data_IF_823152257923
#
_entry.id   IF_823152257923
#
_cell.length_a   1.000
_cell.length_b   1.000
_cell.length_c   1.000
_cell.angle_alpha   90.00
_cell.angle_beta   90.00
_cell.angle_gamma   90.00
#
_symmetry.space_group_name_H-M   'P 1'
#
loop_
_entity.id
_entity.type
_entity.pdbx_description
1 polymer ?
#
# COMPACT_ATOMS: atom_id res chain seq x y z
N UNK A 1 12.98 -7.17 -13.03
CA UNK A 1 12.36 -6.07 -11.73
C UNK A 1 12.85 -4.73 -12.53
N UNK A 2 11.94 -3.82 -12.31
CA UNK A 2 12.43 -2.84 -12.71
C UNK A 2 13.01 -1.74 -11.12
N UNK A 3 13.97 -2.05 -10.70
CA UNK A 3 14.35 -1.51 -9.73
C UNK A 3 15.86 -1.15 -10.34
N UNK A 4 16.43 -0.80 -9.98
CA UNK A 4 17.84 -0.12 -10.21
C UNK A 4 18.66 -1.26 -9.03
N UNK A 5 19.68 -1.51 -9.49
CA UNK A 5 20.80 -2.38 -9.03
C UNK A 5 21.11 -1.93 -7.32
N UNK A 6 21.29 -0.72 -7.24
CA UNK A 6 21.03 -0.34 -6.34
C UNK A 6 20.35 -0.06 -5.10
N UNK A 7 18.70 0.21 -5.74
CA UNK A 7 17.52 -0.17 -5.22
C UNK A 7 17.13 -2.01 -4.93
N UNK A 8 17.88 -2.57 -5.37
CA UNK A 8 18.03 -3.86 -5.14
C UNK A 8 18.84 -3.97 -3.83
N UNK A 9 20.01 -3.98 -3.55
CA UNK A 9 20.51 -4.11 -2.44
C UNK A 9 20.42 -3.48 -1.65
N UNK A 10 19.81 -1.91 -1.55
CA UNK A 10 19.70 -1.92 -0.19
C UNK A 10 17.93 -2.49 0.14
N UNK A 11 17.26 -3.18 -0.80
CA UNK A 11 16.05 -3.50 -0.56
C UNK A 11 16.53 -5.29 0.18
N UNK A 12 17.33 -5.93 -0.55
CA UNK A 12 17.74 -7.21 0.17
C UNK A 12 18.37 -6.85 1.51
N UNK A 13 18.89 -5.74 2.09
CA UNK A 13 19.48 -5.60 3.43
C UNK A 13 18.40 -5.49 4.46
N UNK A 14 17.21 -4.70 3.98
CA UNK A 14 16.03 -4.39 4.17
C UNK A 14 15.04 -5.35 4.96
N UNK A 15 14.81 -6.47 3.95
CA UNK A 15 14.19 -7.45 3.53
C UNK A 15 14.55 -8.55 4.97
N UNK A 16 15.68 -8.65 5.46
CA UNK A 16 15.93 -9.26 6.45
C UNK A 16 15.35 -8.77 7.90
N UNK A 17 14.91 -7.45 7.96
CA UNK A 17 14.57 -6.71 8.94
C UNK A 17 12.76 -6.59 8.71
N UNK A 18 12.54 -7.02 8.11
CA UNK A 18 11.08 -7.64 7.77
C UNK A 18 10.59 -8.41 8.38
N UNK A 19 9.01 -8.23 8.74
CA UNK A 19 8.36 -8.83 9.50
C UNK A 19 6.60 -9.04 9.22
N UNK A 20 5.92 -9.67 9.89
CA UNK A 20 4.43 -9.14 10.18
C UNK A 20 3.71 -8.11 10.07
N UNK A 21 4.29 -7.11 11.26
CA UNK A 21 4.44 -5.57 12.00
C UNK A 21 5.15 -4.77 11.25
N UNK A 22 6.26 -5.31 10.20
CA UNK A 22 7.05 -4.68 9.00
C UNK A 22 7.22 -5.09 7.59
N UNK A 23 6.27 -4.20 6.94
CA UNK A 23 6.48 -5.08 5.40
C UNK A 23 6.73 -4.12 4.84
N UNK A 24 7.05 -3.90 3.43
CA UNK A 24 7.38 -3.36 2.16
C UNK A 24 5.31 -3.32 1.36
N UNK A 25 4.99 -1.92 1.21
CA UNK A 25 3.91 -1.73 0.47
C UNK A 25 4.08 -0.67 -0.68
N UNK A 26 3.06 0.39 -0.96
CA UNK A 26 2.82 1.03 -1.85
C UNK A 26 3.45 0.69 -2.94
N UNK A 27 4.02 1.76 -3.98
CA UNK A 27 4.33 1.41 -5.30
C UNK A 27 5.28 0.44 -6.06
N UNK A 28 6.59 -0.30 -4.58
CA UNK A 28 7.13 -1.02 -5.13
C UNK A 28 7.17 -2.73 -5.69
N UNK A 29 6.13 -3.25 -4.61
CA UNK A 29 5.64 -4.52 -4.95
C UNK A 29 4.66 -4.53 -6.15
N UNK A 30 4.32 -3.30 -6.42
CA UNK A 30 3.66 -3.47 -7.75
C UNK A 30 4.69 -3.28 -9.00
N UNK A 31 6.04 -2.56 -8.96
CA UNK A 31 6.79 -2.34 -9.85
C UNK A 31 7.16 -3.50 -10.24
N UNK A 32 7.62 -4.54 -9.13
CA UNK A 32 8.17 -5.74 -9.45
C UNK A 32 7.58 -6.60 -10.56
N UNK A 33 6.47 -6.42 -10.55
CA UNK A 33 6.19 -6.90 -11.92
C UNK A 33 5.74 -6.16 -13.50
N UNK A 34 5.50 -4.88 -13.12
CA UNK A 34 5.65 -4.56 -14.35
C UNK A 34 6.73 -3.73 -14.85
N UNK A 35 6.30 -2.50 -16.23
CA UNK A 35 7.57 -1.77 -16.68
C UNK A 35 7.89 -0.45 -15.90
N UNK A 36 7.11 -0.01 -14.80
CA UNK A 36 7.70 1.26 -14.21
C UNK A 36 8.64 1.16 -13.46
N UNK A 37 9.15 1.97 -13.13
CA UNK A 37 10.18 1.95 -11.36
C UNK A 37 9.24 2.49 -10.43
N UNK A 38 10.04 2.34 -9.35
CA UNK A 38 9.47 2.68 -7.98
C UNK A 38 10.24 3.40 -8.45
N UNK A 39 10.10 4.89 -7.13
CA UNK A 39 11.21 6.11 -6.55
C UNK A 39 11.39 5.96 -5.38
N UNK A 40 10.43 5.31 -4.79
CA UNK A 40 10.56 5.38 -2.93
C UNK A 40 9.92 3.36 -2.53
N UNK A 41 10.50 3.23 -1.65
CA UNK A 41 10.27 2.28 -0.58
C UNK A 41 9.39 2.61 0.42
N UNK A 42 8.18 2.40 0.34
CA UNK A 42 7.02 2.75 1.55
C UNK A 42 7.19 1.26 2.87
N UNK A 43 8.13 1.43 3.97
CA UNK A 43 7.91 0.34 4.52
C UNK A 43 6.75 0.89 6.08
N UNK A 44 5.55 -0.10 6.09
CA UNK A 44 4.69 0.04 7.38
C UNK A 44 4.97 -0.68 8.42
N UNK A 45 4.09 0.02 9.45
CA UNK A 45 4.27 -0.76 10.45
C UNK A 45 2.92 -0.63 11.34
N UNK A 46 2.61 -1.57 12.09
CA UNK A 46 1.28 -2.14 12.63
C UNK A 46 1.21 -0.87 13.63
N UNK A 47 2.45 -0.98 14.68
CA UNK A 47 2.55 0.46 15.61
C UNK A 47 3.50 1.59 15.43
N UNK A 48 2.63 2.41 15.90
CA UNK A 48 3.40 4.09 15.98
C UNK A 48 4.79 3.98 16.42
N UNK A 49 5.19 3.21 17.66
CA UNK A 49 5.99 3.49 18.24
C UNK A 49 7.16 2.76 17.76
N UNK A 50 6.68 1.68 16.75
CA UNK A 50 7.67 1.03 16.36
C UNK A 50 8.60 1.24 14.98
N UNK A 51 7.63 2.55 13.89
CA UNK A 51 8.18 2.97 13.01
C UNK A 51 9.42 3.98 13.47
N UNK A 52 9.68 4.43 14.65
CA UNK A 52 10.90 5.31 15.20
C UNK A 52 11.87 4.33 15.29
N UNK A 53 11.51 2.93 16.03
CA UNK A 53 12.44 1.71 16.14
C UNK A 53 13.32 1.11 14.92
N UNK A 54 12.32 0.48 13.85
CA UNK A 54 12.40 0.20 13.11
C UNK A 54 13.25 1.17 11.89
N UNK A 55 13.00 2.49 11.96
CA UNK A 55 13.87 3.37 11.06
C UNK A 55 15.38 3.43 11.65
N UNK A 56 15.35 3.56 12.95
CA UNK A 56 16.85 3.93 13.59
C UNK A 56 17.60 2.55 13.45
N UNK A 57 16.91 1.27 13.04
CA UNK A 57 17.39 0.01 13.06
C UNK A 57 17.99 -0.33 11.81
N UNK A 58 17.35 -0.31 11.16
CA UNK A 58 17.30 -0.02 9.33
C UNK A 58 18.40 1.11 8.95
N UNK A 59 18.58 2.51 9.54
CA UNK A 59 19.77 3.01 9.19
C UNK A 59 21.03 2.38 10.14
N UNK A 60 20.53 1.94 10.99
CA UNK A 60 22.49 1.20 11.84
C UNK A 60 22.84 0.47 10.61
N UNK A 61 21.85 -0.41 10.24
CA UNK A 61 22.38 -1.56 9.20
C UNK A 61 22.58 -1.28 8.12
N UNK A 62 21.94 0.01 7.38
CA UNK A 62 22.79 0.82 6.35
C UNK A 62 24.06 1.24 6.66
N UNK A 63 23.88 1.72 7.58
CA UNK A 63 25.73 2.62 8.12
C UNK A 63 26.87 1.47 8.14
N UNK A 64 26.54 0.70 8.47
CA UNK A 64 27.12 -0.87 8.87
C UNK A 64 27.59 -1.50 7.11
N UNK A 65 26.77 -1.05 6.00
CA UNK A 65 27.50 -1.75 4.83
C UNK A 65 27.64 -0.28 3.58
N UNK A 66 28.12 0.85 4.79
CA UNK A 66 28.68 1.80 4.21
C UNK A 66 27.97 2.96 3.67
N UNK A 67 26.64 2.74 3.48
CA UNK A 67 25.46 3.99 3.33
C UNK A 67 25.02 4.62 4.50
N UNK A 68 24.26 5.95 4.33
CA UNK A 68 24.07 6.94 4.83
C UNK A 68 22.84 7.63 4.49
N UNK A 69 21.72 7.63 5.84
CA UNK A 69 20.69 8.30 5.79
C UNK A 69 20.84 9.41 5.41
N UNK A 70 19.89 11.11 5.08
CA UNK A 70 20.14 12.20 5.14
C UNK A 70 18.79 12.16 5.30
N UNK A 71 18.19 12.30 6.57
CA UNK A 71 16.64 12.16 7.10
C UNK A 71 15.92 13.76 6.66
N UNK A 72 14.53 13.61 6.24
CA UNK A 72 13.49 14.36 5.75
C UNK A 72 12.65 15.11 6.78
N UNK A 73 12.19 13.73 7.29
CA UNK A 73 10.86 13.74 8.19
C UNK A 73 11.35 12.96 9.58
N UNK A 74 10.86 13.30 10.75
CA UNK A 74 11.22 12.74 11.66
C UNK A 74 9.50 13.35 12.81
N UNK A 75 8.71 12.61 12.37
CA UNK A 75 7.31 12.84 13.42
C UNK A 75 6.70 11.29 14.18
N UNK A 76 6.14 11.94 14.74
CA UNK A 76 4.90 10.54 15.37
C UNK A 76 4.25 9.87 14.28
N UNK A 77 4.98 8.83 14.02
CA UNK A 77 4.18 7.55 13.26
C UNK A 77 4.68 7.47 11.98
N UNK A 78 5.53 8.21 11.66
CA UNK A 78 6.08 8.69 9.98
C UNK A 78 7.42 9.03 10.08
N UNK A 79 8.48 8.54 9.61
CA UNK A 79 9.88 9.19 9.37
C UNK A 79 10.47 8.25 7.98
N UNK A 80 10.97 9.61 6.89
CA UNK A 80 11.45 9.82 5.99
C UNK A 80 12.84 10.16 5.79
N UNK A 81 13.15 9.43 5.12
CA UNK A 81 14.97 10.19 4.57
C UNK A 81 15.39 9.48 3.33
N UNK A 82 16.70 10.03 2.60
CA UNK A 82 16.73 9.71 1.71
C UNK A 82 18.56 8.68 1.62
N UNK A 83 18.21 7.08 1.61
CA UNK A 83 19.42 6.25 1.45
C UNK A 83 20.32 6.94 0.82
N UNK A 84 21.58 6.99 0.61
CA UNK A 84 23.30 7.73 -0.11
C UNK A 84 24.21 6.92 -0.11
N UNK A 85 24.94 7.12 -0.81
CA UNK A 85 26.72 6.15 -1.01
C UNK A 85 25.43 4.82 -2.55
N UNK A 86 24.45 5.20 -3.45
CA UNK A 86 24.46 4.44 -4.98
C UNK A 86 24.45 5.84 -5.81
N UNK A 87 24.36 5.55 -7.06
CA UNK A 87 24.29 6.48 -8.34
C UNK A 87 23.46 7.39 -8.21
N UNK A 88 22.28 7.39 -7.85
CA UNK A 88 20.95 8.08 -7.16
C UNK A 88 21.03 7.84 -6.03
N UNK A 89 20.20 8.94 -5.07
CA UNK A 89 19.71 8.67 -3.90
C UNK A 89 18.14 7.79 -3.96
N UNK A 90 17.98 7.49 -2.79
CA UNK A 90 16.76 6.11 -2.98
C UNK A 90 15.74 6.51 -1.21
N UNK A 91 14.95 7.05 -1.42
CA UNK A 91 13.43 7.16 -0.60
C UNK A 91 13.37 6.39 -0.42
N UNK A 92 13.36 6.88 1.48
CA UNK A 92 12.91 4.95 2.13
C UNK A 92 11.41 6.03 2.98
N UNK A 93 10.41 5.29 3.42
CA UNK A 93 9.40 6.36 4.37
C UNK A 93 8.89 5.30 4.84
N UNK A 94 9.07 5.29 6.20
CA UNK A 94 8.90 4.31 7.68
C UNK A 94 7.57 5.13 7.65
N UNK A 95 6.47 4.25 8.18
CA UNK A 95 4.94 4.80 8.09
C UNK A 95 4.07 3.97 9.16
N UNK A 96 3.25 4.37 10.23
CA UNK A 96 2.20 3.41 10.35
C UNK A 96 1.19 3.08 9.70
N UNK A 97 0.59 1.98 9.84
CA UNK A 97 -0.39 1.61 8.81
C UNK A 97 -1.78 1.49 10.05
N UNK A 98 -3.08 1.56 9.88
CA UNK A 98 -4.06 1.68 10.67
C UNK A 98 -4.41 -0.49 10.64
N UNK A 99 -3.72 -1.18 10.05
CA UNK A 99 -3.94 -2.32 10.59
C UNK A 99 -5.34 -3.02 9.96
N UNK A 100 -5.87 -2.27 9.26
CA UNK A 100 -6.96 -2.58 8.52
C UNK A 100 -6.81 -3.35 7.05
N UNK A 101 -7.05 -4.57 6.94
CA UNK A 101 -6.49 -5.53 5.90
C UNK A 101 -7.38 -6.55 5.55
N UNK A 102 -7.70 -7.20 4.15
CA UNK A 102 -8.42 -8.01 4.05
C UNK A 102 -7.34 -9.29 4.06
N UNK A 103 -6.02 -9.10 4.00
CA UNK A 103 -5.12 -10.35 4.04
C UNK A 103 -4.55 -10.19 4.91
N UNK A 104 -3.94 -11.03 6.07
CA UNK A 104 -2.37 -10.83 6.72
C UNK A 104 -0.91 -10.21 5.77
N UNK A 105 -0.23 -9.37 6.16
CA UNK A 105 0.86 -9.08 5.19
C UNK A 105 1.88 -10.59 5.20
N UNK A 106 2.37 -10.51 3.69
CA UNK A 106 2.47 -12.39 3.47
C UNK A 106 4.16 -11.97 3.50
N UNK A 107 4.92 -13.22 3.26
CA UNK A 107 6.19 -13.06 3.41
C UNK A 107 6.53 -13.51 1.98
N UNK A 108 7.50 -12.77 1.58
CA UNK A 108 8.13 -12.52 0.22
C UNK A 108 9.63 -12.38 0.03
N UNK A 109 10.10 -13.63 -0.76
CA UNK A 109 11.57 -13.28 -0.70
C UNK A 109 12.82 -12.40 -1.30
N UNK A 110 11.89 -11.42 -1.56
CA UNK A 110 12.94 -9.89 -2.40
C UNK A 110 12.38 -8.99 -1.02
N UNK A 111 11.37 -8.72 -0.85
CA UNK A 111 10.84 -7.66 -0.07
C UNK A 111 10.59 -7.87 1.35
N UNK A 112 10.70 -9.39 1.87
CA UNK A 112 11.10 -9.83 2.81
C UNK A 112 9.32 -9.84 3.85
N UNK A 113 8.56 -9.20 3.55
CA UNK A 113 6.88 -9.25 3.51
C UNK A 113 6.48 -8.16 2.63
N UNK A 114 4.93 -8.27 2.51
CA UNK A 114 4.45 -7.22 1.43
C UNK A 114 3.08 -7.45 2.22
N UNK A 115 1.88 -6.65 1.29
CA UNK A 115 0.68 -6.94 0.93
C UNK A 115 0.11 -7.65 0.11
N UNK A 116 -0.77 -8.01 0.12
CA UNK A 116 -1.74 -9.19 -0.64
C UNK A 116 -2.18 -7.95 -1.83
N UNK A 117 -1.90 -8.48 -3.17
CA UNK A 117 -3.09 -7.82 -4.12
C UNK A 117 -4.13 -6.80 -3.66
N UNK A 118 -4.82 -7.51 -3.45
CA UNK A 118 -6.05 -7.33 -2.83
C UNK A 118 -6.30 -5.56 -1.54
N UNK A 119 -4.94 -5.74 -1.42
CA UNK A 119 -4.70 -4.62 -0.08
C UNK A 119 -3.95 -3.55 -0.87
N UNK A 120 -3.00 -4.15 -1.73
CA UNK A 120 -2.59 -3.32 -2.50
C UNK A 120 -3.76 -1.95 -3.35
N UNK A 121 -4.11 -3.07 -4.24
CA UNK A 121 -5.32 -2.17 -4.83
C UNK A 121 -5.77 -1.54 -4.48
N UNK A 122 -7.07 -1.85 -3.01
CA UNK A 122 -7.86 -1.08 -2.11
C UNK A 122 -6.87 0.05 -2.12
N UNK A 123 -5.57 0.15 -1.66
CA UNK A 123 -5.04 1.09 -1.23
C UNK A 123 -4.84 2.28 -2.08
N UNK A 124 -4.50 1.86 -3.39
CA UNK A 124 -4.93 2.38 -4.37
C UNK A 124 -5.80 3.51 -5.19
N UNK A 125 -6.99 2.64 -4.58
CA UNK A 125 -7.96 3.38 -5.32
C UNK A 125 -8.13 4.30 -3.98
N UNK A 126 -8.25 4.48 -2.60
CA UNK A 126 -8.29 4.97 -1.44
C UNK A 126 -6.99 6.26 -2.29
N UNK A 127 -6.03 6.09 -2.34
CA UNK A 127 -4.88 7.04 -2.93
C UNK A 127 -5.57 8.11 -3.88
N UNK A 128 -5.87 7.27 -4.71
CA UNK A 128 -6.48 8.25 -5.94
C UNK A 128 -7.51 9.26 -5.64
N UNK A 129 -8.38 8.94 -4.62
CA UNK A 129 -9.24 9.60 -4.35
C UNK A 129 -8.93 10.98 -3.88
N UNK A 130 -7.69 11.04 -3.18
CA UNK A 130 -6.95 11.89 -2.20
C UNK A 130 -5.89 12.66 -2.81
N UNK A 131 -5.54 12.15 -4.13
CA UNK A 131 -4.47 12.96 -5.10
C UNK A 131 -4.47 12.72 -6.47
N UNK A 132 -3.71 14.00 -7.26
CA UNK A 132 -3.62 13.46 -8.39
C UNK A 132 -2.05 12.77 -8.84
N UNK A 133 -1.77 11.87 -8.80
CA UNK A 133 -0.68 11.43 -9.16
C UNK A 133 -0.53 10.27 -10.75
N UNK A 134 0.11 10.06 -11.51
CA UNK A 134 -0.42 9.67 -13.03
C UNK A 134 0.12 8.38 -12.43
N UNK A 135 1.33 8.06 -11.21
CA UNK A 135 1.75 6.85 -11.00
C UNK A 135 0.51 6.04 -10.28
N UNK A 136 -0.55 6.48 -9.91
CA UNK A 136 -1.42 5.69 -8.81
C UNK A 136 -2.42 5.46 -9.94
N UNK A 137 -2.60 5.72 -11.06
CA UNK A 137 -3.46 5.05 -12.57
C UNK A 137 -2.78 3.89 -12.87
N UNK A 138 -1.48 4.32 -13.39
CA UNK A 138 -0.28 2.95 -13.69
C UNK A 138 -0.70 2.05 -12.50
N UNK A 139 -0.64 2.19 -11.33
CA UNK A 139 -0.68 0.80 -10.27
C UNK A 139 -1.69 0.88 -10.39
N UNK A 140 -2.80 1.31 -10.42
CA UNK A 140 -4.21 0.61 -9.79
C UNK A 140 -4.04 -0.43 -11.47
N UNK A 141 -4.06 0.10 -12.51
CA UNK A 141 -4.67 -0.57 -13.96
C UNK A 141 -3.59 -2.11 -13.83
N UNK A 142 -2.30 -1.57 -13.45
CA UNK A 142 -1.87 -2.55 -13.53
C UNK A 142 -1.88 -4.09 -12.72
N UNK A 143 -2.35 -3.89 -11.19
CA UNK A 143 -3.25 -4.69 -10.42
C UNK A 143 -4.49 -5.68 -11.10
N UNK A 144 -4.88 -4.55 -11.83
CA UNK A 144 -6.71 -5.14 -12.63
C UNK A 144 -6.50 -6.68 -12.95
N UNK A 145 -5.39 -7.21 -13.36
CA UNK A 145 -5.27 -8.56 -13.97
C UNK A 145 -5.85 -9.33 -12.78
N UNK A 146 -5.66 -9.02 -11.49
CA UNK A 146 -5.27 -9.88 -10.34
C UNK A 146 -6.11 -9.67 -9.32
N UNK A 147 -6.89 -8.52 -9.54
CA UNK A 147 -7.93 -7.85 -8.79
C UNK A 147 -9.01 -7.37 -9.35
N UNK A 148 -10.24 -7.25 -9.90
CA UNK A 148 -10.93 -5.97 -10.48
C UNK A 148 -11.66 -4.82 -9.61
N UNK A 149 -10.74 -3.75 -10.77
CA UNK A 149 -10.97 -2.81 -10.02
C UNK A 149 -12.30 -2.21 -9.19
N UNK A 150 -13.51 -2.73 -10.15
CA UNK A 150 -14.57 -2.72 -9.57
C UNK A 150 -14.89 -3.27 -8.21
N UNK A 151 -14.12 -4.83 -7.91
CA UNK A 151 -14.74 -5.20 -6.49
C UNK A 151 -13.93 -4.75 -5.97
N UNK A 152 -12.70 -3.96 -5.92
CA UNK A 152 -11.66 -2.94 -4.76
C UNK A 152 -12.31 -1.75 -4.33
N UNK A 153 -12.75 -1.47 -5.10
CA UNK A 153 -13.53 0.06 -4.99
C UNK A 153 -15.16 -0.26 -4.40
N UNK A 154 -16.09 -1.70 -4.36
CA UNK A 154 -16.59 -1.89 -3.52
C UNK A 154 -16.33 -2.43 -1.76
N UNK A 155 -15.02 -2.79 -2.05
CA UNK A 155 -14.47 -3.64 -0.83
C UNK A 155 -13.82 -2.26 -0.23
N UNK A 156 -13.86 -0.95 -0.96
CA UNK A 156 -12.44 -0.02 0.28
C UNK A 156 -13.44 0.60 1.55
N UNK A 157 -14.60 0.67 1.49
CA UNK A 157 -15.19 1.28 2.58
C UNK A 157 -14.78 0.39 3.78
N UNK A 158 -14.52 -1.15 3.63
CA UNK A 158 -14.11 -1.65 4.86
C UNK A 158 -12.63 -1.09 5.38
N UNK A 159 -11.75 -0.49 4.62
CA UNK A 159 -10.49 -0.27 4.63
C UNK A 159 -10.75 1.48 5.46
N UNK A 160 -11.69 1.98 4.47
CA UNK A 160 -11.69 3.45 4.94
C UNK A 160 -13.48 3.71 4.96
N UNK A 161 -14.30 4.17 6.40
CA UNK A 161 -15.44 3.89 6.52
C UNK A 161 -15.97 5.28 6.43
N UNK A 162 -14.90 6.32 6.11
CA UNK A 162 -15.46 7.78 5.32
C UNK A 162 -15.81 8.01 3.88
N UNK A 163 -15.73 6.68 3.53
CA UNK A 163 -16.05 6.89 1.82
C UNK A 163 -17.33 5.67 1.87
N UNK A 164 -18.02 5.62 1.14
CA UNK A 164 -19.05 5.57 0.58
C UNK A 164 -18.65 4.62 -0.98
N UNK A 165 -18.82 3.72 -1.76
CA UNK A 165 -18.72 3.39 -3.36
C UNK A 165 -18.36 4.43 -4.07
N UNK A 166 -19.71 5.45 -3.87
CA UNK A 166 -19.98 6.51 -4.67
C UNK A 166 -19.31 7.67 -4.36
N UNK A 167 -19.27 7.81 -3.60
CA UNK A 167 -18.42 9.06 -2.88
C UNK A 167 -16.59 8.99 -3.23
N UNK A 168 -16.12 7.44 -3.20
CA UNK A 168 -15.12 7.11 -3.45
C UNK A 168 -14.95 7.72 -5.04
N UNK A 169 -15.60 6.75 -5.72
CA UNK A 169 -15.93 7.21 -7.29
C UNK A 169 -16.05 8.52 -8.04
N UNK A 170 -16.52 9.11 -6.99
CA UNK A 170 -16.62 10.62 -7.86
C UNK A 170 -15.49 11.27 -7.23
N UNK A 171 -14.45 11.12 -6.09
CA UNK A 171 -13.24 11.50 -5.72
C UNK A 171 -12.59 10.60 -6.67
N UNK A 172 -12.54 9.62 -7.08
CA UNK A 172 -11.11 9.06 -8.24
C UNK A 172 -11.61 9.96 -9.42
N UNK A 173 -12.81 9.61 -9.80
CA UNK A 173 -13.27 10.29 -11.29
C UNK A 173 -12.44 12.23 -11.33
N UNK A 174 -12.55 12.93 -10.03
CA UNK A 174 -11.92 14.19 -10.06
C UNK A 174 -10.32 13.88 -10.69
N UNK A 175 -9.95 12.93 -9.71
CA UNK A 175 -8.51 12.88 -9.45
C UNK A 175 -7.67 11.94 -11.01
N UNK A 176 -8.08 11.04 -11.45
CA UNK A 176 -7.83 10.31 -12.39
C UNK A 176 -6.97 11.15 -14.02
N UNK A 177 -7.87 12.51 -13.78
CA UNK A 177 -7.49 13.37 -15.42
C UNK A 177 -6.54 14.11 -15.32
N UNK A 178 -5.11 12.76 -16.52
CA UNK A 178 -3.56 13.02 -16.64
C UNK A 178 -3.66 13.56 -18.03
N UNK A 179 -2.65 14.54 -18.72
CA UNK A 179 -2.60 14.42 -19.67
C UNK A 179 -1.04 13.36 -20.25
N UNK A 180 -1.13 13.15 -21.50
CA UNK A 180 0.06 12.25 -21.60
C UNK A 180 1.66 12.31 -21.07
N UNK A 181 1.86 13.53 -20.69
CA UNK A 181 2.90 13.88 -20.50
C UNK A 181 3.26 13.62 -18.99
N UNK A 182 2.44 13.62 -18.10
CA UNK A 182 2.51 13.15 -16.87
C UNK A 182 2.92 11.79 -16.75
N UNK A 183 2.25 10.70 -17.78
CA UNK A 183 3.01 9.41 -17.77
C UNK A 183 4.30 9.14 -18.67
N UNK A 184 4.67 10.08 -19.22
CA UNK A 184 6.00 10.12 -20.22
C UNK A 184 7.20 10.49 -18.97
N UNK A 185 7.06 10.69 -18.25
CA UNK A 185 8.04 11.67 -16.71
C UNK A 185 7.78 10.59 -16.11
N UNK A 186 7.04 9.11 -16.18
CA UNK A 186 7.75 8.14 -15.23
C UNK A 186 8.43 7.47 -15.60
N UNK A 187 9.18 7.28 -14.76
CA UNK A 187 10.29 6.45 -15.13
C UNK A 187 9.83 4.83 -15.39
N UNK A 188 9.89 4.44 -16.84
CA UNK A 188 9.35 2.99 -17.30
C UNK A 188 10.57 2.24 -18.22
N UNK A 189 10.62 1.16 -18.39
CA UNK A 189 11.05 0.37 -19.83
C UNK A 189 10.97 0.29 -20.52
N UNK A 190 9.47 0.81 -20.91
CA UNK A 190 8.49 0.79 -21.79
C UNK A 190 8.10 1.75 -22.20
N UNK A 191 7.61 2.69 -23.88
CA UNK A 191 6.71 3.58 -23.32
C UNK A 191 4.93 3.18 -22.87
N UNK A 192 4.23 4.40 -21.76
CA UNK A 192 3.00 4.03 -20.87
C UNK A 192 1.92 4.93 -21.97
N UNK A 193 1.00 3.19 -22.50
CA UNK A 193 0.40 4.52 -23.25
C UNK A 193 -1.02 4.86 -22.07
N UNK A 194 -0.67 6.36 -21.90
CA UNK A 194 -1.66 6.87 -20.37
C UNK A 194 -3.44 6.88 -21.07
N UNK A 195 -3.21 6.92 -22.24
CA UNK A 195 -4.60 7.35 -22.86
C UNK A 195 -5.67 5.50 -22.85
N UNK A 196 -4.58 4.49 -22.73
CA UNK A 196 -5.34 3.11 -22.30
C UNK A 196 -5.53 3.02 -21.63
N UNK A 197 -4.48 3.31 -19.90
CA UNK A 197 -4.69 2.98 -18.49
C UNK A 197 -5.90 4.31 -18.23
N UNK A 198 -6.42 5.38 -18.77
CA UNK A 198 -7.27 5.70 -18.09
C UNK A 198 -8.44 5.26 -19.17
N UNK A 199 -8.70 4.49 -19.96
CA UNK A 199 -9.74 4.06 -20.79
C UNK A 199 -10.02 2.67 -19.87
N UNK A 200 -9.02 2.15 -19.79
CA UNK A 200 -9.32 0.91 -18.67
C UNK A 200 -9.88 1.53 -17.64
N UNK A 201 -9.77 2.44 -16.90
CA UNK A 201 -9.90 2.64 -14.96
C UNK A 201 -11.43 3.54 -15.61
N UNK A 202 -11.40 4.31 -16.45
CA UNK A 202 -12.98 4.60 -16.57
C UNK A 202 -14.14 3.86 -16.68
N UNK A 203 -13.67 2.21 -17.39
CA UNK A 203 -14.45 1.53 -18.04
C UNK A 203 -14.77 1.05 -16.28
N UNK A 204 -13.58 0.59 -15.60
CA UNK A 204 -14.13 -0.36 -14.63
C UNK A 204 -14.58 1.01 -13.49
N UNK A 205 -14.47 2.25 -13.47
CA UNK A 205 -15.06 2.79 -12.43
C UNK A 205 -16.82 2.73 -13.30
N UNK A 206 -17.32 2.95 -13.94
CA UNK A 206 -18.58 2.59 -14.53
C UNK A 206 -19.60 1.42 -13.89
N UNK A 207 -18.75 0.27 -14.18
CA UNK A 207 -19.00 -0.89 -13.75
C UNK A 207 -19.31 -1.21 -12.27
N UNK A 208 -18.44 -0.36 -11.27
CA UNK A 208 -18.25 0.35 -9.88
C UNK A 208 -19.51 0.67 -9.62
N UNK A 209 -19.68 1.92 -10.75
CA UNK A 209 -21.00 2.73 -10.25
C UNK A 209 -22.59 1.96 -10.43
N UNK A 210 -22.65 1.35 -11.57
CA UNK A 210 -23.56 -0.24 -11.37
C UNK A 210 -24.15 -0.27 -10.50
N UNK A 211 -22.88 -1.32 -10.25
CA UNK A 211 -22.53 -2.50 -9.28
C UNK A 211 -22.89 -1.57 -7.50
N UNK A 212 -22.69 -0.53 -7.60
CA UNK A 212 -22.84 0.45 -6.03
C UNK A 212 -24.32 0.73 -6.16
N UNK A 213 -24.84 0.68 -7.35
CA UNK A 213 -26.55 1.04 -7.10
C UNK A 213 -27.69 -0.05 -7.43
N UNK A 214 -26.29 -1.28 -7.90
CA UNK A 214 -27.23 -2.66 -7.53
C UNK A 214 -27.04 -3.61 -6.35
N UNK A 215 -26.08 -3.40 -5.38
CA UNK A 215 -25.66 -4.20 -4.18
C UNK A 215 -26.54 -3.43 -2.82
N UNK A 216 -26.98 -4.59 -2.12
CA UNK A 216 -27.56 -3.94 -0.52
C UNK A 216 -26.28 -3.46 0.23
N UNK A 217 -26.84 -2.56 1.25
CA UNK A 217 -25.62 -1.92 1.89
C UNK A 217 -24.56 -2.88 2.87
N UNK A 218 -25.23 -4.01 3.20
CA UNK A 218 -24.41 -5.13 3.67
C UNK A 218 -23.28 -6.11 2.88
N UNK A 219 -23.60 -5.96 1.61
CA UNK A 219 -22.79 -6.12 0.38
C UNK A 219 -21.30 -5.49 0.25
N UNK A 220 -21.82 -4.40 0.82
CA UNK A 220 -20.54 -3.33 0.36
C UNK A 220 -19.56 -3.81 1.49
N UNK A 221 -18.08 -3.31 1.08
CA UNK A 221 -16.45 -3.30 1.95
C UNK A 221 -16.25 -4.98 2.15
N UNK A 222 -16.70 -5.89 1.25
CA UNK A 222 -16.72 -7.30 1.01
C UNK A 222 -15.95 -7.69 -0.62
N UNK A 223 -14.54 -8.28 -0.48
CA UNK A 223 -14.13 -9.24 -1.19
C UNK A 223 -15.01 -10.50 -1.82
N UNK A 224 -15.19 -10.39 -3.10
CA UNK A 224 -16.28 -11.64 -3.33
C UNK A 224 -15.24 -12.93 -4.05
N UNK A 225 -15.40 -14.12 -3.79
CA UNK A 225 -14.78 -15.54 -4.63
C UNK A 225 -15.42 -15.81 -5.38
N UNK A 226 -14.79 -16.71 -6.08
CA UNK A 226 -15.22 -17.73 -7.23
C UNK A 226 -14.30 -18.62 -7.70
N UNK A 227 -14.49 -19.54 -6.99
CA UNK A 227 -13.12 -20.45 -7.71
C UNK A 227 -11.69 -19.94 -7.07
N UNK A 228 -11.64 -19.25 -5.69
CA UNK A 228 -10.19 -18.80 -5.27
C UNK A 228 -9.88 -17.42 -6.26
N UNK A 229 -10.40 -16.87 -7.02
CA UNK A 229 -10.25 -15.35 -7.54
C UNK A 229 -10.98 -14.33 -7.21
N UNK A 230 -10.26 -13.25 -6.94
CA UNK A 230 -11.44 -12.05 -6.67
C UNK A 230 -12.24 -11.98 -7.68
N UNK A 231 -13.51 -11.64 -7.72
CA UNK A 231 -14.33 -11.66 -8.64
C UNK A 231 -15.78 -9.84 -8.70
N UNK A 232 -15.89 -9.73 -10.25
CA UNK A 232 -17.17 -8.35 -9.84
C UNK A 232 -18.45 -9.47 -9.20
N UNK A 233 -18.80 -9.14 -7.92
CA UNK A 233 -20.36 -10.05 -7.85
C UNK A 233 -21.33 -9.93 -8.53
N UNK A 234 -21.82 -10.65 -9.14
CA UNK A 234 -23.44 -10.49 -9.76
C UNK A 234 -24.13 -10.52 -8.32
N UNK A 235 -25.13 -9.05 -7.76
CA UNK A 235 -26.12 -8.92 -7.36
C UNK A 235 -27.28 -9.89 -6.78
N UNK A 236 -27.41 -10.74 -8.57
CA UNK A 236 -28.65 -11.60 -8.63
C UNK A 236 -28.23 -12.82 -7.48
N UNK A 237 -27.26 -13.35 -7.48
CA UNK A 237 -26.39 -14.50 -6.65
C UNK A 237 -25.24 -14.16 -5.77
N UNK A 238 -25.67 -12.72 -4.54
CA UNK A 238 -24.61 -12.87 -3.84
C UNK A 238 -24.16 -13.99 -2.61
N UNK A 239 -25.38 -15.20 -2.45
CA UNK A 239 -24.93 -15.90 -1.29
C UNK A 239 -24.31 -16.90 -2.11
N UNK A 240 -23.54 -17.07 -3.39
CA UNK A 240 -23.24 -18.12 -4.41
C UNK A 240 -21.75 -17.90 -3.78
N UNK A 241 -21.34 -16.53 -3.16
CA UNK A 241 -19.82 -16.60 -3.41
C UNK A 241 -19.40 -16.97 -1.87
N UNK A 242 -18.23 -16.47 -1.43
CA UNK A 242 -17.14 -16.92 -0.44
C UNK A 242 -17.09 -15.61 -0.44
N UNK A 243 -17.27 -14.87 0.77
CA UNK A 243 -16.73 -13.26 0.66
C UNK A 243 -15.98 -13.15 2.10
N UNK A 244 -14.75 -11.98 1.93
CA UNK A 244 -13.86 -11.56 2.74
C UNK A 244 -13.79 -10.23 3.10
N UNK A 245 -14.44 -9.82 4.48
CA UNK A 245 -14.02 -8.40 4.81
C UNK A 245 -12.72 -7.78 5.47
N UNK A 246 -12.12 -6.30 5.58
CA UNK A 246 -10.98 -6.32 5.55
C UNK A 246 -10.94 -6.34 7.55
N UNK A 247 -10.32 -6.53 8.44
CA UNK A 247 -10.50 -7.06 9.50
C UNK A 247 -8.73 -6.50 10.14
N UNK A 248 -9.19 -5.72 11.73
CA UNK A 248 -8.17 -5.80 11.89
C UNK A 248 -6.50 -6.46 12.35
N UNK A 249 -5.83 -6.28 11.51
CA UNK A 249 -4.93 -8.08 11.42
C UNK A 249 -3.76 -6.90 11.73
N UNK A 250 -3.43 -5.67 12.36
CA UNK A 250 -2.02 -5.29 13.14
C UNK A 250 -1.71 -6.15 14.39
N UNK A 251 -0.50 -6.55 13.96
CA UNK A 251 0.70 -7.35 15.85
C UNK A 251 0.19 -6.42 16.76
N UNK A 252 -0.73 -6.66 17.98
CA UNK A 252 -1.09 -6.44 19.09
C UNK A 252 0.33 -6.16 19.97
N UNK A 253 0.75 -5.10 20.67
CA UNK A 253 2.01 -5.12 21.15
C UNK A 253 1.70 -5.83 22.10
N UNK A 254 2.50 -6.52 22.91
CA UNK A 254 2.51 -7.49 24.24
C UNK A 254 3.03 -6.50 25.25
N UNK A 255 2.70 -7.45 26.69
CA UNK A 255 2.77 -6.23 27.90
C UNK A 255 4.73 -6.50 28.16
N UNK A 256 5.51 -7.13 27.52
CA UNK A 256 6.58 -7.23 27.48
C UNK A 256 7.46 -6.15 26.77
N UNK A 257 6.39 -5.63 25.89
CA UNK A 257 6.83 -4.66 24.46
C UNK A 257 6.62 -3.38 25.08
N UNK A 258 5.67 -2.98 26.05
CA UNK A 258 5.57 -2.01 26.50
C UNK A 258 6.93 -1.92 27.52
N UNK A 259 7.71 0.08 27.82
CA UNK A 259 8.98 0.03 28.39
C UNK A 259 8.34 0.85 29.56
N UNK A 260 7.96 -0.52 30.25
CA UNK A 260 7.62 -0.33 32.08
C UNK A 260 8.53 0.68 32.57
N UNK A 261 10.13 0.71 32.28
CA UNK A 261 10.79 1.29 32.63
C UNK A 261 10.74 2.93 32.55
N UNK A 262 10.17 3.49 31.16
CA UNK A 262 9.84 4.20 30.72
C UNK A 262 8.50 5.03 31.24
N UNK A 263 7.25 3.75 31.97
CA UNK A 263 6.07 4.10 32.45
C UNK A 263 6.61 4.27 34.00
N UNK A 264 7.50 3.96 34.73
CA UNK A 264 8.02 3.83 35.67
C UNK A 264 8.74 5.33 35.97
N UNK A 265 9.51 5.70 35.02
CA UNK A 265 9.54 7.05 34.89
C UNK A 265 9.25 7.71 35.28
N UNK A 266 8.10 8.05 34.76
CA UNK A 266 6.88 9.00 33.86
C UNK A 266 5.62 8.47 35.01
N UNK A 267 5.63 7.78 35.93
CA UNK A 267 4.73 7.53 37.34
C UNK A 267 5.13 6.96 38.21
N UNK A 268 6.26 6.72 38.29
CA UNK A 268 6.91 6.47 39.81
C UNK A 268 6.85 7.87 40.86
N UNK A 269 6.15 8.29 41.62
CA UNK A 269 6.28 8.92 42.75
C UNK A 269 7.47 8.51 43.29
N UNK A 270 8.62 9.19 43.57
CA UNK A 270 9.68 8.82 44.36
C UNK A 270 9.04 8.52 46.06
N UNK A 271 9.29 7.32 45.97
CA UNK A 271 8.68 6.72 47.50
C UNK A 271 10.01 5.55 47.70
#
# INVERSE_FOLDING_TARGET
MPLSEFQKYVLKLLAAQRSQESYIAGGAPIAASTSRYSGDFDIFHDREDFVSKAAAADAELLSKHGLSIRWIRKGTGIWSGEVEGGPQPLKLEWAHDAGFRFFPSQADDEFGFVLHPADLITNKALTIADRQEARDVYDIVSLSSIVPIAAAIIAAPAKDPGYTPESLIAAMKRNIAHPQVAFDRLRSDAPIDGGGLLRTLRQSLAVAADLAMALPDEAIGKLYFEDGEIVVPDPARLGSYETREAQYQAVLAQPEDLPFDTLAQKYGKNQ
#
